data_IF_212021243854
#
_entry.id   IF_212021243854
#
_cell.length_a   1.000
_cell.length_b   1.000
_cell.length_c   1.000
_cell.angle_alpha   90.00
_cell.angle_beta   90.00
_cell.angle_gamma   90.00
#
_symmetry.space_group_name_H-M   'P 1'
#
loop_
_entity.id
_entity.type
_entity.pdbx_description
1 polymer ?
#
# COMPACT_ATOMS: atom_id res chain seq x y z
N UNK A 1 -3.19 7.48 -2.99
CA UNK A 1 -2.95 6.72 -4.22
C UNK A 1 -1.54 6.89 -4.68
N UNK A 2 -0.57 5.52 -4.12
CA UNK A 2 0.50 5.20 -4.69
C UNK A 2 0.93 4.79 -5.97
N UNK A 3 2.54 5.63 -5.99
CA UNK A 3 2.23 5.33 -7.73
C UNK A 3 4.44 4.71 -7.85
N UNK A 4 4.78 4.17 -6.84
CA UNK A 4 6.20 3.67 -7.03
C UNK A 4 6.34 3.01 -5.57
N UNK A 5 7.43 2.08 -5.81
CA UNK A 5 7.82 1.54 -4.84
C UNK A 5 8.61 1.69 -3.30
N UNK A 6 8.66 3.10 -3.17
CA UNK A 6 9.36 4.16 -2.36
C UNK A 6 8.02 4.32 -1.35
N UNK A 7 6.94 4.41 -1.94
CA UNK A 7 5.55 5.02 -1.49
C UNK A 7 4.74 3.80 -1.07
N UNK A 8 4.67 2.60 -1.88
CA UNK A 8 4.53 1.52 -0.98
C UNK A 8 4.97 1.26 0.17
N UNK A 9 6.61 0.87 0.23
CA UNK A 9 7.39 0.95 1.73
C UNK A 9 6.59 1.80 2.34
N UNK A 10 6.47 3.00 1.98
CA UNK A 10 6.16 3.92 3.36
C UNK A 10 4.43 3.78 3.81
N UNK A 11 3.95 3.48 2.68
CA UNK A 11 2.62 3.66 2.79
C UNK A 11 2.26 2.17 3.68
N UNK A 12 2.95 1.11 3.72
CA UNK A 12 3.35 0.01 4.78
C UNK A 12 3.57 0.24 5.56
N UNK A 13 4.57 0.78 6.11
CA UNK A 13 5.15 1.29 7.15
C UNK A 13 3.85 2.34 7.91
N UNK A 14 3.56 2.97 7.87
CA UNK A 14 2.21 3.86 7.99
C UNK A 14 1.41 3.09 8.89
N UNK A 15 0.41 1.99 7.88
CA UNK A 15 0.00 1.01 8.38
C UNK A 15 0.27 0.25 9.49
N UNK A 16 1.12 -0.21 9.83
CA UNK A 16 1.83 -0.82 10.83
C UNK A 16 1.85 -0.13 12.10
N UNK A 17 2.24 1.16 11.98
CA UNK A 17 2.37 1.78 12.90
C UNK A 17 1.32 2.32 13.81
N UNK A 18 0.40 2.46 12.75
CA UNK A 18 -1.11 2.09 13.07
C UNK A 18 -1.76 1.47 13.96
N UNK A 19 -1.33 0.22 13.53
CA UNK A 19 -1.88 -1.37 14.33
C UNK A 19 -1.37 -1.16 15.16
N UNK A 20 0.05 -0.90 15.81
CA UNK A 20 1.16 -0.96 16.58
C UNK A 20 0.21 -0.20 18.01
N UNK A 21 -0.60 1.02 17.57
CA UNK A 21 -0.95 2.37 18.32
C UNK A 21 -2.32 1.68 18.95
N UNK A 22 -3.28 0.94 17.83
CA UNK A 22 -4.26 0.47 18.26
C UNK A 22 -3.67 -0.88 18.94
N UNK A 23 -2.98 -1.38 19.13
CA UNK A 23 -2.88 -2.47 19.77
C UNK A 23 -2.45 -1.62 21.38
N UNK A 24 -1.18 -0.39 21.71
CA UNK A 24 -1.22 -0.09 22.72
C UNK A 24 -2.59 0.48 23.56
N UNK A 25 -3.25 1.01 22.56
CA UNK A 25 -4.58 1.83 23.06
C UNK A 25 -5.19 0.77 23.50
N UNK A 26 -5.54 -0.67 23.19
CA UNK A 26 -6.60 -1.46 23.85
C UNK A 26 -5.76 -2.30 25.07
N UNK A 27 -4.38 -2.06 25.58
CA UNK A 27 -4.32 -2.18 27.08
C UNK A 27 -4.36 -0.74 27.72
N UNK A 28 -4.29 -0.19 27.52
CA UNK A 28 -4.17 1.39 27.97
C UNK A 28 -5.53 2.54 28.24
N UNK A 29 -6.68 2.40 26.89
CA UNK A 29 -7.71 3.05 27.37
C UNK A 29 -9.03 2.44 27.73
N UNK A 30 -10.04 3.30 28.40
CA UNK A 30 -11.32 2.53 28.93
C UNK A 30 -12.00 1.67 28.05
N UNK A 31 -12.79 0.96 28.15
CA UNK A 31 -13.40 -0.10 27.06
C UNK A 31 -14.07 1.18 26.71
N UNK A 32 -14.92 1.59 27.23
CA UNK A 32 -15.75 2.72 26.77
C UNK A 32 -15.69 4.16 25.82
N UNK A 33 -13.91 4.00 25.97
CA UNK A 33 -13.79 5.42 25.19
C UNK A 33 -12.97 4.67 23.72
N UNK A 34 -12.51 3.57 24.16
CA UNK A 34 -11.61 2.84 22.80
C UNK A 34 -12.05 2.61 21.57
N UNK A 35 -13.39 2.66 20.99
CA UNK A 35 -14.14 2.81 19.98
C UNK A 35 -14.43 3.93 19.34
N UNK A 36 -14.09 5.38 20.07
CA UNK A 36 -14.18 6.23 19.34
C UNK A 36 -12.65 6.40 19.20
N UNK A 37 -11.72 6.31 20.22
CA UNK A 37 -10.37 7.01 20.07
C UNK A 37 -9.62 5.92 18.71
N UNK A 38 -9.79 4.69 18.81
CA UNK A 38 -9.61 4.21 17.52
C UNK A 38 -10.44 4.11 16.13
N UNK A 39 -11.56 4.68 16.05
CA UNK A 39 -12.63 4.68 15.09
C UNK A 39 -11.60 5.75 13.95
N UNK A 40 -10.74 6.61 13.57
CA UNK A 40 -9.72 7.62 13.40
C UNK A 40 -8.75 6.39 12.28
N UNK A 41 -8.16 5.83 13.29
CA UNK A 41 -6.78 4.64 12.84
C UNK A 41 -7.79 3.87 11.99
N UNK A 42 -8.54 3.10 11.99
CA UNK A 42 -9.62 2.15 11.48
C UNK A 42 -10.06 2.49 9.93
N UNK A 43 -10.19 3.38 9.83
CA UNK A 43 -10.85 4.02 8.72
C UNK A 43 -9.20 4.58 7.96
N UNK A 44 -8.69 5.00 8.29
CA UNK A 44 -7.30 5.43 7.92
C UNK A 44 -6.26 3.98 7.21
N UNK A 45 -6.57 2.82 8.15
CA UNK A 45 -5.47 1.50 7.91
C UNK A 45 -6.61 1.27 6.74
N UNK A 46 -7.77 1.26 6.24
CA UNK A 46 -8.47 0.77 5.32
C UNK A 46 -8.45 1.29 4.43
N UNK A 47 -8.68 2.50 3.97
CA UNK A 47 -7.99 3.55 2.88
C UNK A 47 -6.56 3.34 2.31
N UNK A 48 -5.67 3.27 3.61
CA UNK A 48 -4.58 2.82 2.68
C UNK A 48 -3.96 1.41 2.62
N UNK A 49 -4.91 0.73 2.98
CA UNK A 49 -4.67 -0.83 2.49
C UNK A 49 -5.53 -1.02 0.99
N UNK A 50 -6.42 -0.13 1.08
CA UNK A 50 -6.87 -0.61 -0.44
C UNK A 50 -6.21 0.29 -1.54
N UNK A 51 -5.33 1.22 -1.20
CA UNK A 51 -4.32 1.63 -2.14
C UNK A 51 -3.21 1.16 -2.26
N UNK A 52 -2.88 0.15 -1.14
CA UNK A 52 -1.85 -1.09 -1.59
C UNK A 52 -2.14 -1.72 -2.53
N UNK A 53 -3.45 -2.06 -2.10
CA UNK A 53 -4.18 -3.48 -2.74
C UNK A 53 -4.01 -3.03 -4.34
N UNK A 54 -4.62 -1.93 -4.48
CA UNK A 54 -4.57 -0.98 -5.77
C UNK A 54 -3.64 -0.99 -6.54
N UNK A 55 -2.47 -0.45 -5.84
CA UNK A 55 -0.78 -0.58 -6.52
C UNK A 55 -0.24 -2.23 -7.12
N UNK A 56 -0.92 -2.59 -5.57
CA UNK A 56 -0.21 -4.67 -5.90
C UNK A 56 -0.75 -4.98 -7.13
N UNK A 57 -1.38 -4.20 -7.58
CA UNK A 57 -2.68 -5.32 -9.15
C UNK A 57 -2.12 -4.76 -10.27
N UNK A 58 -1.60 -3.69 -9.93
CA UNK A 58 -0.93 -3.26 -11.38
C UNK A 58 0.52 -3.89 -11.67
N UNK A 59 0.55 -4.29 -12.74
CA UNK A 59 1.87 -4.98 -12.94
C UNK A 59 3.03 -4.07 -12.68
N UNK A 60 3.64 -4.37 -11.76
CA UNK A 60 5.36 -3.84 -11.48
C UNK A 60 6.03 -3.83 -12.63
N UNK A 61 6.33 -2.82 -13.63
CA UNK A 61 7.20 -2.59 -14.28
C UNK A 61 8.70 -3.05 -13.88
N UNK A 62 9.28 -4.35 -13.84
CA UNK A 62 9.87 -4.78 -13.64
C UNK A 62 11.09 -4.65 -14.43
N UNK A 63 11.60 -2.97 -14.99
CA UNK A 63 12.34 -2.90 -16.33
C UNK A 63 11.42 -3.26 -17.53
N UNK A 64 12.05 -1.81 -18.55
CA UNK A 64 11.94 -2.33 -20.04
C UNK A 64 12.44 -3.28 -20.35
N UNK A 65 11.78 -4.30 -20.57
CA UNK A 65 11.82 -5.22 -21.98
C UNK A 65 12.38 -4.44 -23.04
N UNK A 66 13.10 -3.87 -23.28
CA UNK A 66 13.33 -3.14 -24.65
C UNK A 66 13.12 -4.06 -25.66
N UNK A 67 12.20 -4.52 -25.63
CA UNK A 67 11.25 -5.09 -27.33
C UNK A 67 11.82 -4.08 -28.61
N UNK A 68 13.49 -4.79 -28.46
CA UNK A 68 13.52 -4.45 -30.06
C UNK A 68 13.26 -5.52 -30.98
N UNK A 69 11.79 -5.61 -31.12
CA UNK A 69 11.31 -6.52 -32.39
C UNK A 69 11.78 -5.73 -33.69
N UNK A 70 12.79 -6.48 -33.92
CA UNK A 70 13.68 -6.17 -35.53
C UNK A 70 12.97 -6.11 -36.63
N UNK A 71 12.57 -4.43 -37.35
CA UNK A 71 11.86 -4.56 -38.81
C UNK A 71 12.20 -5.89 -39.54
N UNK A 72 11.36 -6.13 -40.55
CA UNK A 72 11.75 -7.81 -40.90
C UNK A 72 12.65 -7.37 -42.21
N UNK A 73 13.35 -8.28 -42.10
CA UNK A 73 14.66 -8.60 -43.73
C UNK A 73 13.60 -9.18 -44.49
N UNK A 74 12.70 -8.33 -45.87
CA UNK A 74 12.85 -8.61 -46.77
C UNK A 74 13.90 -9.16 -47.54
N UNK A 75 13.93 -10.59 -48.46
CA UNK A 75 14.63 -10.92 -49.25
C UNK A 75 13.80 -11.69 -50.05
N UNK A 76 13.17 -10.96 -51.30
CA UNK A 76 14.17 -11.17 -52.86
C UNK A 76 14.38 -12.55 -53.31
#
# INVERSE_FOLDING_TARGET
MIQNEEELRVTKARIERFQNWLLDMRQRVEPAEFLLMSSGYRLEIERMQAEVLEYLLYPAIIGSVQMRATTPLTAA
#
